data_IF_769743889121
#
_entry.id   IF_769743889121
#
_cell.length_a   1.000
_cell.length_b   1.000
_cell.length_c   1.000
_cell.angle_alpha   90.00
_cell.angle_beta   90.00
_cell.angle_gamma   90.00
#
_symmetry.space_group_name_H-M   'P 1'
#
loop_
_entity.id
_entity.type
_entity.pdbx_description
1 polymer ?
#
# COMPACT_ATOMS: atom_id res chain seq x y z
N UNK A 1 15.02 -6.07 33.60
CA UNK A 1 14.58 -6.46 32.13
C UNK A 1 13.18 -5.13 31.50
N UNK A 2 13.28 -4.54 31.36
CA UNK A 2 12.13 -3.56 30.54
C UNK A 2 11.37 -4.39 29.83
N UNK A 3 9.94 -4.94 29.84
CA UNK A 3 9.13 -5.29 29.33
C UNK A 3 8.84 -4.02 28.09
N UNK A 4 8.51 -4.27 27.04
CA UNK A 4 8.36 -3.13 25.97
C UNK A 4 6.83 -3.06 25.60
N UNK A 5 5.87 -1.99 26.16
CA UNK A 5 4.97 -1.90 25.28
C UNK A 5 4.93 -2.22 23.84
N UNK A 6 4.68 -3.41 23.63
CA UNK A 6 4.28 -3.55 22.03
C UNK A 6 2.76 -3.19 21.73
N UNK A 7 2.70 -2.13 21.34
CA UNK A 7 1.47 -1.45 20.74
C UNK A 7 1.14 -1.49 19.50
N UNK A 8 0.37 -2.23 19.15
CA UNK A 8 0.16 -2.39 17.45
C UNK A 8 -1.52 -1.76 17.24
N UNK A 9 -1.50 -0.72 16.41
CA UNK A 9 -2.35 -0.42 15.52
C UNK A 9 -3.16 -1.62 14.85
N UNK A 10 -4.62 -2.19 15.64
CA UNK A 10 -5.01 -3.18 14.95
C UNK A 10 -6.29 -2.25 14.03
N UNK A 11 -6.82 -1.38 13.64
CA UNK A 11 -7.63 -0.98 12.86
C UNK A 11 -6.71 0.38 12.79
N UNK A 12 -6.49 1.00 11.47
CA UNK A 12 -6.53 2.13 10.89
C UNK A 12 -7.57 3.10 10.79
N UNK A 13 -8.90 3.11 10.47
CA UNK A 13 -10.18 3.71 10.18
C UNK A 13 -10.27 4.37 11.54
N UNK A 14 -9.94 4.41 12.69
CA UNK A 14 -10.18 5.26 13.83
C UNK A 14 -9.07 6.39 13.95
N UNK A 15 -8.31 5.99 12.78
CA UNK A 15 -7.14 7.48 12.67
C UNK A 15 -8.24 8.02 11.76
N UNK A 16 -9.05 7.97 10.95
CA UNK A 16 -9.56 8.68 9.71
C UNK A 16 -10.78 9.44 10.12
N UNK A 17 -11.85 8.65 11.04
CA UNK A 17 -12.93 9.32 11.34
C UNK A 17 -13.10 10.04 12.88
N UNK A 18 -12.39 10.43 13.46
CA UNK A 18 -12.67 11.90 14.07
C UNK A 18 -12.88 12.92 13.93
N UNK A 19 -14.25 13.27 13.23
CA UNK A 19 -14.27 15.21 13.33
C UNK A 19 -14.14 15.45 14.60
N UNK A 20 -13.43 16.34 14.95
CA UNK A 20 -14.04 16.85 16.17
C UNK A 20 -14.41 18.29 15.67
N UNK A 21 -15.25 19.25 16.99
CA UNK A 21 -16.00 20.29 17.21
C UNK A 21 -15.35 20.84 18.16
N UNK A 22 -15.35 22.51 18.62
CA UNK A 22 -14.97 23.32 19.19
C UNK A 22 -16.10 23.50 20.12
N UNK A 23 -16.01 23.73 21.99
CA UNK A 23 -16.03 24.81 22.63
C UNK A 23 -15.93 24.34 24.14
N UNK A 24 -14.98 24.94 24.97
CA UNK A 24 -14.97 25.36 25.98
C UNK A 24 -13.78 24.97 27.02
N UNK A 25 -12.64 25.95 27.58
CA UNK A 25 -11.82 26.08 28.08
C UNK A 25 -12.04 25.76 29.62
N UNK A 26 -11.64 25.04 30.66
CA UNK A 26 -10.55 25.78 32.01
C UNK A 26 -10.45 24.53 32.98
N UNK A 27 -9.28 24.40 33.40
CA UNK A 27 -8.66 24.40 34.75
C UNK A 27 -7.41 23.68 34.89
N UNK A 28 -6.82 22.94 34.17
CA UNK A 28 -5.20 23.10 34.43
C UNK A 28 -5.64 21.93 35.55
N UNK A 29 -6.55 21.05 36.04
CA UNK A 29 -6.23 20.01 37.13
C UNK A 29 -5.65 18.45 37.16
N UNK A 30 -5.11 18.42 35.79
CA UNK A 30 -4.04 17.17 36.03
C UNK A 30 -3.07 17.46 36.31
N UNK A 31 -2.18 16.89 36.99
CA UNK A 31 -0.64 16.55 37.25
C UNK A 31 -0.23 16.18 35.85
N UNK A 32 1.05 16.48 35.31
CA UNK A 32 1.28 15.81 34.12
C UNK A 32 2.14 14.38 34.37
N UNK A 33 0.75 13.22 34.41
CA UNK A 33 1.86 12.17 34.69
C UNK A 33 0.98 10.92 34.01
N UNK A 34 1.57 9.84 33.23
CA UNK A 34 0.86 9.19 32.72
C UNK A 34 -0.58 8.70 33.12
N UNK A 35 -0.46 8.21 34.13
CA UNK A 35 -1.01 7.24 35.12
C UNK A 35 -2.30 8.12 35.30
N UNK A 36 -2.49 9.62 35.64
CA UNK A 36 -3.46 10.50 35.53
C UNK A 36 -4.25 11.09 34.61
N UNK A 37 -3.38 11.09 33.50
CA UNK A 37 -3.71 11.28 32.12
C UNK A 37 -5.02 10.14 31.73
N UNK A 38 -4.44 8.94 31.41
CA UNK A 38 -5.19 8.07 31.09
C UNK A 38 -6.00 7.55 32.05
N UNK A 39 -5.90 7.78 33.59
CA UNK A 39 -7.19 7.39 34.08
C UNK A 39 -8.40 8.42 33.82
N UNK A 40 -7.61 9.74 33.62
CA UNK A 40 -8.90 10.77 33.39
C UNK A 40 -9.60 10.55 32.60
N UNK A 41 -8.45 9.75 31.05
CA UNK A 41 -9.40 9.54 29.53
C UNK A 41 -9.92 7.94 29.52
N UNK A 42 -9.56 7.28 30.48
CA UNK A 42 -10.38 5.88 30.86
C UNK A 42 -12.12 6.21 31.70
N UNK A 43 -11.97 7.32 32.57
CA UNK A 43 -13.16 7.71 33.39
C UNK A 43 -14.15 8.53 32.53
N UNK A 44 -13.61 9.03 31.35
CA UNK A 44 -14.16 10.21 30.47
C UNK A 44 -14.89 9.35 29.59
N UNK A 45 -15.63 8.47 29.55
CA UNK A 45 -15.52 7.25 28.35
C UNK A 45 -16.63 8.12 27.12
N UNK A 46 -17.23 9.47 27.33
CA UNK A 46 -17.57 10.07 26.24
C UNK A 46 -17.32 11.29 26.03
N UNK A 47 -15.86 11.62 26.55
CA UNK A 47 -14.97 12.98 26.65
C UNK A 47 -14.61 13.48 25.47
N UNK A 48 -14.22 15.09 25.50
CA UNK A 48 -13.58 15.65 24.35
C UNK A 48 -12.45 15.38 25.01
N UNK A 49 -11.95 15.17 23.34
CA UNK A 49 -10.44 15.09 22.98
C UNK A 49 -10.07 16.40 23.02
N UNK A 50 -10.71 17.28 22.78
CA UNK A 50 -9.76 18.37 22.71
C UNK A 50 -9.59 19.15 24.00
N UNK A 51 -9.91 18.66 25.14
CA UNK A 51 -9.52 18.51 26.82
C UNK A 51 -8.18 17.99 26.79
N UNK A 52 -7.94 17.18 26.23
CA UNK A 52 -6.31 16.08 26.31
C UNK A 52 -5.68 16.76 25.33
N UNK A 53 -6.34 17.31 23.96
CA UNK A 53 -4.98 18.36 22.85
C UNK A 53 -4.60 19.51 23.46
N UNK A 54 -5.95 20.17 24.44
CA UNK A 54 -5.30 21.80 24.87
C UNK A 54 -3.79 21.13 26.12
N UNK A 55 -4.44 20.29 26.58
CA UNK A 55 -3.30 20.01 27.50
C UNK A 55 -1.87 19.58 27.02
N UNK A 56 -1.89 18.74 26.44
CA UNK A 56 -0.57 18.67 25.79
C UNK A 56 -0.17 19.59 25.09
N UNK A 57 -0.93 20.24 24.70
CA UNK A 57 -0.27 21.84 23.84
C UNK A 57 0.54 22.79 24.66
N UNK A 58 0.52 22.45 26.07
CA UNK A 58 1.42 22.92 27.29
C UNK A 58 2.58 22.97 27.55
N UNK A 59 3.59 23.34 26.86
CA UNK A 59 5.14 23.04 27.23
C UNK A 59 5.04 22.49 28.17
N UNK A 60 4.90 22.83 29.21
CA UNK A 60 5.53 22.69 30.47
C UNK A 60 4.96 20.90 30.83
N UNK A 61 3.83 20.76 30.28
CA UNK A 61 3.08 19.19 30.37
C UNK A 61 3.65 18.48 29.37
N UNK A 62 4.00 18.16 28.11
CA UNK A 62 4.65 17.66 27.51
C UNK A 62 6.20 17.08 27.46
N UNK A 63 7.00 18.09 27.88
CA UNK A 63 7.76 18.19 28.55
C UNK A 63 8.18 17.32 29.56
N UNK A 64 7.09 17.14 31.00
CA UNK A 64 7.41 16.76 32.31
C UNK A 64 7.01 14.90 31.10
N UNK A 65 5.56 14.90 31.11
CA UNK A 65 5.16 13.65 30.09
C UNK A 65 6.58 12.89 29.82
N UNK A 66 7.28 13.59 28.72
CA UNK A 66 8.33 13.09 28.04
C UNK A 66 9.76 12.48 28.91
N UNK A 67 9.61 13.03 30.09
CA UNK A 67 10.73 12.33 30.90
C UNK A 67 10.39 11.31 31.53
N UNK A 68 9.45 10.29 31.14
CA UNK A 68 8.98 9.40 31.62
C UNK A 68 8.43 8.25 30.78
N UNK A 69 8.56 7.34 30.49
CA UNK A 69 7.53 5.95 30.19
C UNK A 69 6.96 5.87 30.63
N UNK A 70 5.61 5.70 29.49
CA UNK A 70 4.34 5.55 30.02
C UNK A 70 4.16 4.32 30.93
N UNK A 71 5.51 2.87 31.16
CA UNK A 71 5.28 1.75 31.52
C UNK A 71 5.96 2.17 32.88
N UNK A 72 6.74 3.17 33.18
CA UNK A 72 7.18 3.77 34.62
C UNK A 72 6.35 4.15 35.25
N UNK A 73 4.87 4.40 34.97
CA UNK A 73 4.23 5.06 35.47
C UNK A 73 2.82 4.30 35.89
N UNK A 74 2.33 3.45 34.50
CA UNK A 74 1.14 3.14 34.41
C UNK A 74 1.91 1.72 34.27
N UNK A 75 0.95 0.56 34.98
CA UNK A 75 0.90 -1.04 35.20
C UNK A 75 -0.43 -1.03 33.71
N UNK A 76 -0.01 -1.80 32.36
CA UNK A 76 -0.97 -1.96 31.56
C UNK A 76 -1.44 -3.56 31.69
N UNK A 77 -2.87 -3.53 31.94
CA UNK A 77 -3.56 -5.01 32.13
C UNK A 77 -4.23 -5.14 30.96
N UNK A 78 -4.12 -6.27 30.54
CA UNK A 78 -5.33 -7.20 29.56
C UNK A 78 -6.22 -7.72 30.09
N UNK A 79 -7.02 -6.98 29.73
CA UNK A 79 -8.89 -7.37 30.93
C UNK A 79 -9.26 -9.09 30.05
N UNK A 80 -9.35 -8.68 28.49
CA UNK A 80 -9.49 -10.11 27.97
C UNK A 80 -8.88 -11.56 28.18
N UNK A 81 -7.76 -11.65 29.29
CA UNK A 81 -7.66 -12.92 29.19
C UNK A 81 -7.91 -12.94 30.18
N UNK A 82 -8.46 -14.12 30.56
CA UNK A 82 -9.24 -15.01 31.93
C UNK A 82 -7.74 -15.09 32.71
N UNK A 83 -6.54 -14.89 32.79
CA UNK A 83 -5.97 -15.24 33.52
C UNK A 83 -5.78 -14.73 34.99
N UNK A 84 -6.67 -14.98 35.81
CA UNK A 84 -6.54 -14.43 37.26
C UNK A 84 -4.78 -14.87 38.03
N UNK A 85 -4.20 -13.88 37.85
CA UNK A 85 -2.86 -14.31 38.34
C UNK A 85 -3.35 -13.50 39.88
N UNK A 86 -3.52 -14.51 40.59
CA UNK A 86 -3.13 -13.97 42.02
C UNK A 86 -1.72 -14.49 42.77
N UNK A 87 -1.00 -13.54 42.13
CA UNK A 87 0.39 -13.44 42.69
C UNK A 87 0.12 -12.43 43.73
N UNK A 88 -0.17 -13.92 44.90
CA UNK A 88 0.82 -13.20 46.25
C UNK A 88 1.17 -12.04 46.89
N UNK A 89 0.77 -11.57 47.62
CA UNK A 89 0.92 -10.69 48.70
C UNK A 89 2.15 -10.90 49.18
N UNK A 90 3.51 -10.29 48.48
CA UNK A 90 4.72 -10.45 49.41
C UNK A 90 5.86 -10.01 48.69
N UNK A 91 6.35 -8.65 49.63
CA UNK A 91 7.73 -8.36 49.86
C UNK A 91 7.98 -7.43 48.33
N UNK A 92 7.95 -6.00 48.67
CA UNK A 92 8.60 -5.07 48.12
C UNK A 92 8.02 -3.16 48.64
N UNK A 93 8.87 -2.91 49.70
CA UNK A 93 8.21 -1.57 50.69
C UNK A 93 9.04 -0.58 49.47
N UNK A 94 9.15 -0.66 48.08
CA UNK A 94 9.52 0.49 47.87
C UNK A 94 8.99 0.39 46.16
N UNK A 95 8.11 -0.87 45.99
CA UNK A 95 7.55 0.17 44.34
C UNK A 95 6.46 0.55 44.67
N UNK A 96 6.79 1.85 43.84
CA UNK A 96 6.27 2.76 43.63
C UNK A 96 4.53 2.38 42.95
N UNK A 97 3.25 2.30 43.40
CA UNK A 97 1.78 2.31 43.15
C UNK A 97 1.96 2.19 41.97
N UNK A 98 1.80 1.23 40.64
CA UNK A 98 1.42 2.19 39.54
C UNK A 98 0.14 2.27 39.15
N UNK A 99 -0.17 3.33 38.05
CA UNK A 99 -1.87 3.30 38.05
C UNK A 99 -2.17 1.76 36.99
N UNK A 100 -3.09 0.95 37.56
CA UNK A 100 -3.24 0.12 36.34
C UNK A 100 -4.23 0.65 35.48
N UNK A 101 -4.41 0.35 34.34
CA UNK A 101 -4.66 0.54 32.79
C UNK A 101 -5.49 -0.28 31.60
N UNK A 102 -6.56 -0.16 31.07
CA UNK A 102 -6.57 -1.77 30.47
C UNK A 102 -5.96 -1.07 28.92
N UNK A 103 -5.12 -1.98 28.42
CA UNK A 103 -4.03 -2.19 27.06
C UNK A 103 -5.26 -1.34 26.18
N UNK A 104 -6.53 -1.56 25.65
CA UNK A 104 -7.30 -0.99 25.33
C UNK A 104 -7.65 0.87 24.95
N UNK A 105 -8.09 0.94 26.80
CA UNK A 105 -7.76 2.01 26.93
C UNK A 105 -6.82 3.03 26.46
N UNK A 106 -5.23 2.57 26.61
CA UNK A 106 -4.13 3.27 26.29
C UNK A 106 -3.90 3.23 24.89
N UNK A 107 -4.30 2.27 24.03
CA UNK A 107 -4.05 1.75 22.54
C UNK A 107 -4.77 3.03 22.11
N UNK A 108 -5.90 3.17 22.38
CA UNK A 108 -7.23 4.20 21.62
C UNK A 108 -6.75 5.50 21.90
N UNK A 109 -6.06 6.13 23.39
CA UNK A 109 -5.57 6.98 23.67
C UNK A 109 -4.42 7.62 22.52
N UNK A 110 -3.40 7.04 22.27
CA UNK A 110 -2.28 6.80 21.45
C UNK A 110 -2.93 7.05 20.13
N UNK A 111 -3.77 6.68 19.66
CA UNK A 111 -4.36 6.42 18.49
C UNK A 111 -4.83 8.11 18.42
N UNK A 112 -5.62 8.61 19.12
CA UNK A 112 -6.37 9.65 19.69
C UNK A 112 -4.93 11.08 19.06
N UNK A 113 -3.96 10.95 20.01
CA UNK A 113 -3.10 11.87 20.21
C UNK A 113 -2.42 11.87 18.54
N UNK A 114 -2.39 10.86 17.41
CA UNK A 114 -1.44 10.27 16.66
C UNK A 114 -2.55 11.28 15.47
N UNK A 115 -3.93 11.26 15.85
CA UNK A 115 -4.69 11.95 15.02
C UNK A 115 -5.34 13.20 15.24
N UNK A 116 -4.62 13.85 16.32
CA UNK A 116 -4.75 15.19 17.07
C UNK A 116 -4.13 16.03 16.44
N UNK A 117 -4.57 17.40 16.69
CA UNK A 117 -4.22 18.87 16.28
C UNK A 117 -2.98 18.94 16.97
N UNK A 118 -2.17 18.02 18.19
CA UNK A 118 -1.36 18.68 18.87
C UNK A 118 -0.07 19.10 17.86
N UNK A 119 0.44 20.28 18.54
CA UNK A 119 1.63 20.52 18.01
C UNK A 119 2.73 19.35 17.72
N UNK A 120 3.40 19.82 16.45
CA UNK A 120 4.66 18.76 16.31
C UNK A 120 5.66 18.49 16.94
N UNK A 121 5.72 19.86 17.70
CA UNK A 121 6.46 19.88 19.28
C UNK A 121 6.14 18.80 20.30
N UNK A 122 4.15 19.12 20.50
CA UNK A 122 4.17 17.90 21.33
C UNK A 122 4.07 16.50 21.32
N UNK A 123 4.29 16.28 19.95
CA UNK A 123 4.06 14.86 19.62
C UNK A 123 5.43 14.51 19.36
N UNK A 124 6.30 15.34 19.18
CA UNK A 124 7.82 14.84 18.90
C UNK A 124 8.50 14.49 20.13
N UNK A 125 7.97 15.04 21.40
CA UNK A 125 8.45 15.15 22.93
C UNK A 125 7.91 13.82 23.48
N UNK A 126 6.20 13.69 23.41
CA UNK A 126 5.45 12.31 23.15
C UNK A 126 5.93 10.87 23.06
N UNK A 127 6.31 10.91 21.48
CA UNK A 127 6.60 9.56 20.92
C UNK A 127 7.85 9.24 21.66
N UNK A 128 8.79 9.61 22.70
CA UNK A 128 10.07 9.32 23.31
C UNK A 128 9.21 8.46 24.47
N UNK A 129 7.66 8.66 24.71
CA UNK A 129 7.80 8.49 26.43
C UNK A 129 6.49 6.88 25.47
N UNK A 130 6.56 7.19 24.65
CA UNK A 130 5.26 6.03 24.46
C UNK A 130 6.33 4.97 23.57
N UNK A 131 7.70 5.05 23.15
CA UNK A 131 8.30 3.82 22.56
C UNK A 131 9.28 3.86 23.08
N UNK A 132 10.14 2.90 23.07
CA UNK A 132 11.82 2.82 24.00
C UNK A 132 12.53 3.35 23.15
N UNK A 133 13.44 4.40 23.10
CA UNK A 133 14.06 4.63 22.29
C UNK A 133 14.74 4.79 21.13
N UNK A 134 14.07 5.96 20.53
CA UNK A 134 15.09 6.33 19.13
C UNK A 134 15.30 7.63 19.06
N UNK A 135 15.99 8.36 18.77
CA UNK A 135 16.62 9.65 18.87
C UNK A 135 15.62 10.13 17.01
N UNK A 136 14.54 10.06 17.56
CA UNK A 136 13.36 10.56 16.65
C UNK A 136 13.89 12.08 15.91
N UNK A 137 14.02 12.24 14.92
CA UNK A 137 13.97 13.68 14.22
C UNK A 137 12.69 14.11 14.17
N UNK A 138 12.48 15.47 14.05
CA UNK A 138 11.11 16.14 14.40
C UNK A 138 10.38 15.26 13.07
N UNK A 139 8.91 14.84 13.49
CA UNK A 139 8.26 14.15 12.46
C UNK A 139 7.18 15.36 12.50
N UNK A 140 6.60 15.47 11.32
CA UNK A 140 5.69 16.70 10.84
C UNK A 140 4.72 15.62 11.21
N UNK A 141 3.61 16.37 11.04
CA UNK A 141 1.93 15.76 11.03
C UNK A 141 1.64 14.60 9.67
N UNK A 142 2.52 15.35 8.52
CA UNK A 142 1.93 13.96 7.11
C UNK A 142 3.40 13.25 7.26
N UNK A 143 4.21 12.75 8.31
CA UNK A 143 4.98 11.93 8.36
C UNK A 143 4.66 10.76 9.29
N UNK A 144 3.74 10.88 9.91
CA UNK A 144 3.28 9.97 11.62
C UNK A 144 2.80 8.72 11.00
N UNK A 145 2.17 8.91 9.91
CA UNK A 145 1.88 7.18 9.28
C UNK A 145 2.86 6.57 9.02
N UNK A 146 3.80 6.96 7.92
CA UNK A 146 4.78 6.38 7.85
C UNK A 146 5.93 6.17 8.53
N UNK A 147 6.06 6.99 9.90
CA UNK A 147 6.69 6.92 11.06
C UNK A 147 6.41 5.52 11.81
N UNK A 148 5.25 5.37 12.04
CA UNK A 148 4.10 4.21 12.49
C UNK A 148 4.51 2.77 11.96
N UNK A 149 4.53 3.11 10.66
CA UNK A 149 5.33 1.71 9.93
C UNK A 149 6.11 1.04 9.61
N UNK A 150 7.66 2.39 9.86
CA UNK A 150 8.66 1.98 9.79
C UNK A 150 9.44 1.90 11.21
N UNK A 151 8.48 1.94 12.16
CA UNK A 151 8.58 1.64 13.52
C UNK A 151 7.84 0.01 13.82
N UNK A 152 6.91 -0.46 12.98
CA UNK A 152 6.34 -1.92 13.13
C UNK A 152 4.89 -1.71 13.79
N UNK A 153 4.49 -0.78 14.06
CA UNK A 153 3.21 -0.16 14.57
C UNK A 153 1.87 -0.22 14.76
N UNK A 154 2.04 -0.91 13.11
CA UNK A 154 0.75 -1.23 12.48
C UNK A 154 0.56 -2.22 11.75
N UNK A 155 -0.62 -3.40 12.49
CA UNK A 155 -0.74 -4.81 12.33
C UNK A 155 -0.62 -4.59 10.64
N UNK A 156 -0.05 -5.28 9.92
CA UNK A 156 -0.16 -5.93 8.59
C UNK A 156 -1.65 -6.93 8.28
N UNK A 157 -2.60 -6.32 7.87
CA UNK A 157 -3.97 -6.75 7.70
C UNK A 157 -4.49 -5.79 6.70
N UNK A 158 -5.81 -6.48 5.95
CA UNK A 158 -6.79 -6.08 4.89
C UNK A 158 -7.72 -4.93 5.23
N UNK A 159 -7.94 -4.50 6.70
CA UNK A 159 -8.46 -3.19 6.91
C UNK A 159 -7.39 -2.03 6.67
N UNK A 160 -6.55 -2.26 7.52
CA UNK A 160 -4.80 -1.20 7.51
C UNK A 160 -4.77 -1.10 6.21
N UNK A 161 -4.67 -2.06 5.58
CA UNK A 161 -4.63 -1.33 3.80
C UNK A 161 -5.18 -1.23 3.21
N UNK A 162 -6.35 -1.50 3.35
CA UNK A 162 -7.10 -0.42 2.49
C UNK A 162 -7.84 1.01 3.00
N UNK A 163 -7.46 1.57 4.24
CA UNK A 163 -7.41 2.74 5.07
C UNK A 163 -6.28 3.48 4.67
N UNK A 164 -5.37 2.80 4.15
CA UNK A 164 -3.86 3.87 4.18
C UNK A 164 -3.82 4.34 2.93
N UNK A 165 -3.23 5.69 2.92
CA UNK A 165 -2.89 6.18 1.60
C UNK A 165 -2.16 5.62 0.59
N UNK A 166 -1.89 5.83 -0.86
CA UNK A 166 -1.27 4.85 -1.77
C UNK A 166 0.40 4.49 -1.29
N UNK A 167 1.20 5.60 -0.94
CA UNK A 167 2.43 5.60 -0.33
C UNK A 167 2.55 5.35 1.07
N UNK A 168 1.35 5.21 1.58
CA UNK A 168 1.89 4.23 3.33
C UNK A 168 1.63 2.70 2.68
N UNK A 169 0.79 2.66 1.72
CA UNK A 169 0.47 1.28 1.28
C UNK A 169 1.45 0.62 0.90
N UNK A 170 2.18 1.32 0.00
CA UNK A 170 3.50 0.65 -0.56
C UNK A 170 4.45 0.69 0.09
N UNK A 171 4.95 1.79 0.92
CA UNK A 171 5.68 1.76 2.51
C UNK A 171 5.26 0.41 3.20
N UNK A 172 3.84 0.08 3.71
CA UNK A 172 3.79 -0.85 4.41
C UNK A 172 3.89 -2.34 3.82
N UNK A 173 3.66 -2.61 2.33
CA UNK A 173 4.31 -3.88 1.72
C UNK A 173 5.23 -3.98 1.85
N UNK A 174 6.39 -2.76 1.57
CA UNK A 174 7.73 -3.21 1.20
C UNK A 174 8.69 -3.77 2.87
N UNK A 175 7.98 -3.16 3.70
CA UNK A 175 8.14 -4.15 5.20
C UNK A 175 7.41 -5.11 5.62
N UNK A 176 6.70 -5.64 4.82
CA UNK A 176 5.20 -6.80 5.05
C UNK A 176 5.72 -7.94 4.03
N UNK A 177 6.89 -7.90 3.04
CA UNK A 177 6.43 -8.41 1.75
C UNK A 177 6.53 -9.74 1.79
N UNK A 178 7.40 -10.52 2.75
CA UNK A 178 7.18 -11.74 2.96
C UNK A 178 5.85 -12.45 3.75
N UNK A 179 4.97 -11.61 4.76
CA UNK A 179 3.54 -12.03 5.51
C UNK A 179 2.62 -11.14 3.90
N UNK A 180 2.97 -10.19 3.30
CA UNK A 180 2.31 -10.08 1.98
C UNK A 180 2.21 -11.97 1.16
N UNK A 181 3.38 -11.63 0.82
CA UNK A 181 3.09 -13.26 -0.04
C UNK A 181 2.49 -14.57 0.28
N UNK A 182 2.61 -14.13 2.07
CA UNK A 182 2.22 -15.96 2.13
C UNK A 182 0.46 -15.45 2.16
N UNK A 183 0.16 -14.17 2.45
CA UNK A 183 -1.27 -14.24 2.85
C UNK A 183 -2.00 -13.76 1.47
N UNK A 184 -1.79 -13.27 0.22
CA UNK A 184 -1.83 -12.39 -0.77
C UNK A 184 -3.72 -12.96 -0.99
N UNK A 185 -3.82 -14.27 -0.99
CA UNK A 185 -4.87 -15.00 -1.75
C UNK A 185 -6.30 -14.76 -0.43
N UNK A 186 -5.27 -14.18 0.72
CA UNK A 186 -6.78 -14.34 1.39
C UNK A 186 -7.49 -12.68 1.56
N UNK A 187 -6.74 -11.90 0.78
CA UNK A 187 -7.28 -10.42 0.58
C UNK A 187 -8.48 -10.83 -0.16
N UNK A 188 -9.12 -10.52 -0.57
CA UNK A 188 -9.95 -10.63 -1.60
C UNK A 188 -10.91 -9.45 -1.98
N UNK A 189 -11.03 -8.10 -0.56
CA UNK A 189 -11.23 -7.66 -0.45
C UNK A 189 -10.72 -6.22 -1.02
N UNK A 190 -9.68 -6.53 -1.63
CA UNK A 190 -8.58 -5.61 -2.53
C UNK A 190 -9.27 -5.28 -3.25
N UNK A 191 -9.58 -3.66 -3.72
CA UNK A 191 -10.18 -3.21 -5.10
C UNK A 191 -8.02 -2.88 -5.89
N UNK A 192 -8.98 -3.26 -7.04
CA UNK A 192 -7.63 -3.13 -8.11
C UNK A 192 -6.70 -1.97 -7.74
N UNK A 193 -6.75 -0.76 -7.08
CA UNK A 193 -5.69 0.36 -6.75
C UNK A 193 -4.83 0.15 -5.56
N UNK A 194 -5.62 -1.09 -4.36
CA UNK A 194 -4.62 -1.74 -3.96
C UNK A 194 -3.71 -2.32 -4.33
N UNK A 195 -3.56 -3.30 -5.63
CA UNK A 195 -3.26 -4.28 -6.04
C UNK A 195 -2.66 -3.57 -6.89
N UNK A 196 -2.73 -2.75 -7.61
CA UNK A 196 -2.00 -1.34 -8.50
C UNK A 196 -0.68 -1.20 -7.58
N UNK A 197 -0.89 -1.07 -6.05
CA UNK A 197 0.43 -0.27 -5.21
C UNK A 197 1.18 -1.19 -4.65
N UNK A 198 0.71 -2.80 -4.39
CA UNK A 198 1.52 -4.12 -4.82
C UNK A 198 2.37 -3.78 -5.70
N UNK A 199 1.66 -4.11 -6.87
CA UNK A 199 3.03 -4.00 -8.68
C UNK A 199 4.12 -2.93 -8.30
N UNK A 200 3.65 -1.55 -7.79
CA UNK A 200 3.99 -0.58 -7.66
C UNK A 200 5.07 -0.39 -6.85
N UNK A 201 5.16 -1.51 -5.88
CA UNK A 201 6.36 -1.12 -4.47
C UNK A 201 7.62 -2.16 -4.86
N UNK A 202 7.86 -1.70 -4.19
CA UNK A 202 9.55 -1.82 -4.78
C UNK A 202 9.46 -3.65 -3.50
N UNK A 203 9.31 -4.54 -3.88
CA UNK A 203 8.92 -6.11 -3.09
C UNK A 203 9.47 -7.10 -3.99
N UNK A 204 9.73 -8.16 -4.22
CA UNK A 204 10.73 -9.34 -4.73
C UNK A 204 9.87 -9.77 -5.59
N UNK A 205 10.35 -9.71 -7.24
CA UNK A 205 10.18 -9.63 -8.27
C UNK A 205 9.32 -11.00 -8.63
N UNK A 206 9.62 -12.06 -7.93
CA UNK A 206 9.07 -13.60 -7.98
C UNK A 206 7.65 -13.93 -7.28
N UNK A 207 7.44 -12.65 -5.86
CA UNK A 207 6.14 -12.31 -5.18
C UNK A 207 4.89 -11.93 -6.19
N UNK A 208 5.54 -10.72 -6.89
CA UNK A 208 5.17 -9.97 -7.86
C UNK A 208 4.27 -10.86 -8.78
N UNK A 209 5.01 -11.83 -9.21
CA UNK A 209 4.83 -12.91 -10.13
C UNK A 209 3.43 -14.09 -9.52
N UNK A 210 3.87 -14.43 -8.74
CA UNK A 210 3.04 -15.14 -7.91
C UNK A 210 1.80 -14.64 -7.96
N UNK A 211 1.65 -13.29 -7.14
CA UNK A 211 0.60 -12.75 -7.05
C UNK A 211 -0.15 -12.07 -8.45
N UNK A 212 0.48 -11.80 -9.56
CA UNK A 212 0.06 -11.72 -10.89
C UNK A 212 -0.57 -13.06 -11.57
N UNK A 213 0.07 -14.01 -11.41
CA UNK A 213 -0.66 -15.50 -11.75
C UNK A 213 -2.09 -15.89 -11.12
N UNK A 214 -1.93 -15.30 -9.93
CA UNK A 214 -3.12 -15.92 -8.73
C UNK A 214 -4.18 -14.73 -9.50
N UNK A 215 -4.15 -13.37 -9.72
CA UNK A 215 -5.15 -12.06 -10.25
C UNK A 215 -5.63 -12.37 -11.79
N UNK A 216 -4.86 -13.22 -12.25
CA UNK A 216 -5.39 -14.00 -13.64
C UNK A 216 -6.01 -14.72 -13.69
N UNK A 217 -5.78 -16.45 -12.57
CA UNK A 217 -6.29 -17.11 -12.73
C UNK A 217 -7.57 -16.62 -11.88
N UNK A 218 -8.08 -15.62 -11.13
CA UNK A 218 -9.37 -15.35 -10.92
C UNK A 218 -9.52 -14.21 -11.20
N UNK A 219 -9.57 -13.28 -12.30
CA UNK A 219 -10.39 -12.45 -12.86
C UNK A 219 -10.00 -11.23 -12.61
N UNK A 220 -9.26 -10.64 -11.44
CA UNK A 220 -8.98 -9.48 -10.86
C UNK A 220 -9.37 -8.13 -11.26
N UNK A 221 -8.77 -8.22 -12.42
CA UNK A 221 -8.96 -7.08 -13.29
C UNK A 221 -9.46 -7.59 -14.56
N UNK A 222 -9.81 -6.40 -14.99
CA UNK A 222 -10.04 -6.08 -16.48
C UNK A 222 -9.97 -4.95 -17.53
N UNK A 223 -10.47 -5.04 -18.59
CA UNK A 223 -9.97 -3.90 -19.58
C UNK A 223 -9.78 -2.25 -19.19
N UNK A 224 -11.00 -2.32 -18.33
CA UNK A 224 -11.36 -0.34 -17.88
C UNK A 224 -10.32 -0.35 -17.11
N UNK A 225 -9.12 -1.14 -16.09
CA UNK A 225 -8.44 -1.10 -15.06
C UNK A 225 -6.66 -0.16 -15.82
N UNK A 226 -6.93 0.99 -16.38
CA UNK A 226 -5.67 1.02 -17.51
C UNK A 226 -4.51 1.73 -16.70
N UNK A 227 -4.42 1.95 -15.20
CA UNK A 227 -3.59 2.30 -14.45
C UNK A 227 -2.69 0.68 -13.88
N UNK A 228 -3.54 0.18 -13.45
CA UNK A 228 -2.99 -1.17 -13.53
C UNK A 228 -2.41 -1.86 -14.56
N UNK A 229 -3.20 -1.79 -15.45
CA UNK A 229 -2.42 -2.78 -16.99
C UNK A 229 -1.25 -1.77 -17.58
N UNK A 230 -0.81 -0.69 -17.28
CA UNK A 230 0.35 0.06 -17.43
C UNK A 230 1.57 0.22 -16.68
N UNK A 231 0.82 -0.22 -15.18
CA UNK A 231 1.99 -0.70 -14.14
C UNK A 231 2.54 -2.20 -13.94
N UNK A 232 1.76 -3.12 -14.60
CA UNK A 232 1.79 -4.14 -14.91
C UNK A 232 2.98 -4.65 -16.35
N UNK A 233 2.40 -3.55 -17.22
CA UNK A 233 3.44 -3.51 -18.20
C UNK A 233 4.77 -2.93 -18.42
N UNK A 234 4.96 -1.48 -17.33
CA UNK A 234 6.04 -1.09 -16.95
C UNK A 234 7.39 -1.76 -16.13
N UNK A 235 6.69 -2.80 -15.20
CA UNK A 235 6.81 -4.21 -14.10
C UNK A 235 7.96 -4.94 -14.53
N UNK A 236 6.97 -5.49 -15.98
CA UNK A 236 7.92 -6.22 -16.53
C UNK A 236 8.43 -6.31 -17.46
N UNK A 237 8.61 -5.26 -18.12
CA UNK A 237 9.56 -4.87 -19.31
C UNK A 237 11.06 -4.58 -18.52
N UNK A 238 10.93 -4.07 -17.34
CA UNK A 238 12.04 -3.26 -16.48
C UNK A 238 12.59 -4.83 -16.02
N UNK A 239 11.63 -6.00 -15.72
CA UNK A 239 12.35 -7.16 -15.39
C UNK A 239 13.13 -8.21 -16.46
N UNK A 240 12.57 -7.91 -17.43
CA UNK A 240 12.68 -8.47 -18.69
C UNK A 240 11.96 -10.10 -18.80
N UNK A 241 10.81 -10.04 -18.29
CA UNK A 241 10.31 -11.20 -17.67
C UNK A 241 9.49 -11.53 -19.55
N UNK A 242 9.25 -12.38 -20.27
CA UNK A 242 9.00 -12.53 -21.57
C UNK A 242 7.81 -13.20 -22.02
N UNK A 243 7.16 -13.59 -20.77
CA UNK A 243 5.37 -13.69 -21.53
C UNK A 243 4.47 -13.39 -20.38
N UNK A 244 3.22 -12.85 -21.02
CA UNK A 244 2.23 -12.70 -20.02
C UNK A 244 1.28 -13.63 -20.47
N UNK A 245 0.02 -14.39 -19.71
CA UNK A 245 -0.99 -15.30 -19.81
C UNK A 245 -1.92 -14.29 -21.13
N UNK A 246 -2.40 -15.62 -21.99
CA UNK A 246 -3.38 -14.87 -22.78
C UNK A 246 -4.59 -14.04 -22.35
N UNK A 247 -4.70 -14.16 -21.58
CA UNK A 247 -6.07 -13.45 -20.32
C UNK A 247 -5.63 -11.76 -20.44
N UNK A 248 -4.04 -11.61 -19.53
CA UNK A 248 -3.92 -10.85 -19.90
C UNK A 248 -3.25 -9.75 -21.10
N UNK A 249 -3.03 -10.51 -22.16
CA UNK A 249 -2.59 -9.97 -23.34
C UNK A 249 -3.84 -9.89 -23.76
N UNK A 250 -5.22 -10.45 -23.94
CA UNK A 250 -5.84 -9.91 -24.51
C UNK A 250 -6.84 -8.97 -24.08
N UNK A 251 -6.76 -8.64 -22.26
CA UNK A 251 -7.21 -7.52 -21.37
C UNK A 251 -6.22 -6.15 -21.81
N UNK A 252 -4.95 -6.16 -22.11
CA UNK A 252 -4.43 -5.20 -22.05
C UNK A 252 -4.13 -4.64 -23.86
N UNK A 253 -5.19 -5.81 -24.58
CA UNK A 253 -5.49 -5.11 -26.44
C UNK A 253 -6.86 -4.59 -26.14
N UNK A 254 -7.46 -5.27 -25.66
CA UNK A 254 -9.01 -4.44 -25.21
C UNK A 254 -8.56 -2.96 -24.89
N UNK A 255 -8.33 -3.20 -23.87
CA UNK A 255 -8.33 -1.77 -22.86
C UNK A 255 -7.78 -0.50 -23.87
N UNK A 256 -8.03 0.88 -23.06
CA UNK A 256 -8.04 2.00 -23.35
C UNK A 256 -6.27 2.63 -23.83
N UNK A 257 -5.50 1.42 -23.72
CA UNK A 257 -4.14 1.77 -24.00
C UNK A 257 -4.18 2.64 -25.15
N UNK A 258 -3.20 3.47 -25.48
CA UNK A 258 -2.91 4.20 -27.11
C UNK A 258 -2.45 2.87 -28.18
N UNK A 259 -3.19 3.43 -29.32
CA UNK A 259 -2.44 2.23 -30.46
C UNK A 259 -1.35 2.08 -30.36
N UNK A 260 -0.07 3.24 -30.24
CA UNK A 260 1.38 2.71 -30.02
C UNK A 260 1.53 2.23 -28.72
N UNK A 261 1.03 2.29 -27.80
CA UNK A 261 1.31 1.60 -26.95
C UNK A 261 1.04 -0.24 -27.02
N UNK A 262 0.12 -0.51 -27.40
CA UNK A 262 -0.93 -1.68 -28.29
C UNK A 262 0.21 -2.33 -28.73
N UNK A 263 0.80 -1.67 -29.89
CA UNK A 263 1.96 -2.34 -30.91
C UNK A 263 2.94 -2.38 -30.05
N UNK A 264 3.50 -1.64 -29.17
CA UNK A 264 4.92 -1.69 -28.62
C UNK A 264 4.63 -2.80 -27.92
N UNK A 265 3.37 -3.06 -26.84
CA UNK A 265 3.19 -4.36 -25.91
C UNK A 265 3.89 -5.28 -26.70
N UNK A 266 2.57 -5.60 -28.24
CA UNK A 266 2.04 -6.80 -28.38
C UNK A 266 3.68 -6.91 -29.79
N UNK A 267 4.12 -6.38 -29.90
CA UNK A 267 5.66 -6.34 -30.46
C UNK A 267 6.87 -7.30 -29.54
N UNK A 268 6.75 -6.67 -28.33
CA UNK A 268 7.73 -7.24 -27.03
C UNK A 268 7.19 -9.22 -26.74
N UNK A 269 5.50 -8.77 -26.67
CA UNK A 269 4.75 -10.13 -26.37
C UNK A 269 5.32 -11.63 -27.87
N UNK A 270 4.82 -10.96 -29.07
CA UNK A 270 4.84 -11.85 -30.06
C UNK A 270 6.89 -12.94 -29.98
N UNK A 271 7.26 -11.84 -29.69
CA UNK A 271 9.11 -12.43 -29.88
C UNK A 271 9.16 -13.87 -29.05
N UNK A 272 8.53 -14.34 -28.25
CA UNK A 272 9.08 -15.50 -27.70
C UNK A 272 7.98 -16.85 -27.98
N UNK A 273 6.89 -16.99 -27.99
CA UNK A 273 6.10 -18.16 -27.90
C UNK A 273 4.81 -18.63 -28.79
N UNK A 274 4.48 -17.69 -28.89
CA UNK A 274 2.97 -18.11 -29.48
C UNK A 274 3.03 -18.40 -30.82
N UNK A 275 1.82 -19.31 -31.09
CA UNK A 275 1.39 -19.83 -32.53
C UNK A 275 0.49 -18.63 -33.42
N UNK A 276 1.44 -19.38 -34.56
CA UNK A 276 0.47 -17.99 -35.67
C UNK A 276 -1.05 -17.40 -35.65
N UNK A 277 -1.58 -19.08 -35.12
CA UNK A 277 -3.22 -18.33 -34.52
C UNK A 277 -2.97 -17.56 -33.61
N UNK A 278 -2.76 -18.24 -32.47
CA UNK A 278 -2.83 -16.63 -31.24
C UNK A 278 -2.10 -15.29 -31.61
N UNK A 279 -1.53 -15.37 -32.39
CA UNK A 279 -0.70 -13.58 -32.90
C UNK A 279 -2.00 -13.66 -33.57
N UNK A 280 -2.52 -14.00 -34.45
CA UNK A 280 -3.11 -13.67 -35.75
C UNK A 280 -4.48 -12.83 -34.85
N UNK A 281 -4.78 -13.88 -34.06
CA UNK A 281 -6.26 -13.72 -33.21
C UNK A 281 -5.53 -12.19 -32.04
N UNK A 282 -4.24 -11.80 -32.15
CA UNK A 282 -4.26 -10.73 -31.19
C UNK A 282 -3.91 -9.40 -32.13
N UNK A 283 -3.64 -9.42 -33.18
CA UNK A 283 -3.28 -9.06 -34.44
C UNK A 283 -5.00 -8.43 -34.84
N UNK A 284 -5.48 -9.30 -34.68
CA UNK A 284 -6.99 -8.29 -34.90
C UNK A 284 -7.58 -7.88 -33.65
N UNK A 285 -6.87 -7.45 -32.87
CA UNK A 285 -7.32 -6.69 -31.17
C UNK A 285 -7.02 -5.15 -31.79
N UNK A 286 -6.04 -5.24 -32.46
CA UNK A 286 -4.88 -3.98 -32.82
C UNK A 286 -5.86 -3.41 -33.81
N UNK A 287 -5.78 -1.75 -33.75
CA UNK A 287 -6.85 -1.19 -34.12
C UNK A 287 -6.54 -1.24 -36.14
N UNK A 288 -7.41 -0.72 -36.61
CA UNK A 288 -7.07 -0.34 -38.05
C UNK A 288 -5.80 0.29 -38.61
N UNK A 289 -4.79 -0.45 -39.45
CA UNK A 289 -4.93 -1.16 -40.77
C UNK A 289 -5.28 -2.76 -40.04
N UNK A 290 -4.59 -3.26 -38.66
CA UNK A 290 -3.84 -4.47 -38.70
C UNK A 290 -4.78 -5.55 -38.85
N UNK A 291 -6.09 -5.44 -38.53
CA UNK A 291 -7.06 -6.78 -38.87
C UNK A 291 -7.39 -6.90 -40.15
N UNK A 292 -7.08 -6.46 -40.98
CA UNK A 292 -6.47 -6.61 -42.39
C UNK A 292 -5.55 -8.15 -42.70
N UNK A 293 -4.79 -8.20 -41.78
CA UNK A 293 -4.05 -9.19 -41.84
C UNK A 293 -4.36 -10.57 -42.10
N UNK A 294 -5.75 -10.95 -41.25
CA UNK A 294 -6.17 -12.33 -40.99
C UNK A 294 -7.06 -12.35 -42.51
N UNK A 295 -7.47 -11.85 -43.03
CA UNK A 295 -8.29 -11.72 -44.56
C UNK A 295 -6.98 -11.77 -45.54
N UNK A 296 -6.03 -11.43 -45.59
CA UNK A 296 -5.07 -11.51 -46.75
C UNK A 296 -5.19 -10.24 -47.26
N UNK A 297 -5.73 -9.28 -46.97
CA UNK A 297 -6.05 -7.47 -47.24
C UNK A 297 -4.84 -6.86 -47.60
N UNK A 298 -4.33 -6.33 -49.05
CA UNK A 298 -3.14 -5.46 -48.65
C UNK A 298 -3.49 -4.24 -48.17
N UNK A 299 -2.90 -3.89 -47.99
CA UNK A 299 -2.79 -2.23 -47.08
C UNK A 299 -1.26 -1.45 -46.84
N UNK A 300 -1.53 -0.30 -46.76
CA UNK A 300 -0.20 0.60 -46.10
C UNK A 300 -0.61 0.67 -44.86
N UNK A 301 0.40 0.90 -44.10
CA UNK A 301 0.79 1.65 -42.95
C UNK A 301 1.55 2.58 -42.95
N UNK A 302 1.25 3.75 -41.87
CA UNK A 302 2.45 4.82 -41.32
C UNK A 302 3.81 3.92 -41.21
N UNK A 303 4.73 4.59 -41.22
CA UNK A 303 6.29 4.42 -40.79
C UNK A 303 6.65 4.82 -39.32
N UNK A 304 6.35 4.01 -38.59
CA UNK A 304 7.49 4.22 -37.53
C UNK A 304 7.49 3.65 -36.57
N UNK A 305 8.46 3.40 -35.84
CA UNK A 305 9.50 2.31 -35.32
C UNK A 305 8.78 1.10 -34.81
N UNK A 306 8.09 1.27 -34.39
CA UNK A 306 7.02 0.37 -33.29
C UNK A 306 6.27 -0.77 -34.59
N UNK A 307 5.39 -0.05 -35.80
CA UNK A 307 4.91 -0.75 -36.69
C UNK A 307 6.06 -1.38 -37.59
N UNK A 308 7.62 -0.37 -37.58
CA UNK A 308 8.16 -1.52 -38.78
C UNK A 308 8.89 -2.98 -37.60
N UNK A 309 8.84 -2.82 -36.42
CA UNK A 309 9.15 -3.86 -35.71
C UNK A 309 8.45 -4.96 -35.74
N UNK A 310 7.04 -4.68 -35.45
CA UNK A 310 5.70 -5.35 -35.59
C UNK A 310 5.60 -6.30 -37.01
N UNK A 311 5.25 -5.34 -38.03
CA UNK A 311 5.54 -6.20 -39.15
C UNK A 311 6.95 -6.79 -39.61
N UNK A 312 8.36 -6.61 -39.26
CA UNK A 312 9.01 -7.37 -39.15
C UNK A 312 9.02 -8.77 -38.72
N UNK A 313 8.47 -8.96 -37.62
CA UNK A 313 8.22 -9.87 -37.03
C UNK A 313 7.03 -10.79 -37.21
N UNK A 314 5.98 -10.33 -37.49
CA UNK A 314 5.07 -10.54 -38.36
C UNK A 314 5.87 -11.40 -40.08
N UNK A 315 6.49 -10.44 -40.88
CA UNK A 315 7.02 -11.11 -41.58
C UNK A 315 8.00 -12.20 -41.70
N UNK A 316 8.90 -11.91 -40.66
CA UNK A 316 9.60 -12.99 -40.35
C UNK A 316 8.90 -14.30 -39.76
N UNK A 317 7.55 -14.73 -39.37
CA UNK A 317 6.90 -16.03 -39.07
C UNK A 317 6.01 -16.40 -40.20
N UNK A 318 6.42 -15.56 -41.65
CA UNK A 318 5.75 -15.87 -42.72
C UNK A 318 4.19 -15.40 -42.85
N UNK A 319 3.72 -14.64 -41.83
CA UNK A 319 2.18 -14.56 -41.92
C UNK A 319 2.05 -13.37 -42.83
N UNK A 320 3.05 -12.51 -43.48
CA UNK A 320 2.69 -11.33 -44.52
C UNK A 320 4.49 -11.41 -45.02
N UNK A 321 3.86 -10.36 -46.39
CA UNK A 321 4.91 -9.85 -46.91
C UNK A 321 4.93 -8.42 -47.10
N UNK A 322 5.96 -7.83 -46.52
CA UNK A 322 5.86 -5.88 -46.30
C UNK A 322 7.51 -5.72 -46.83
N UNK A 323 7.07 -4.41 -47.90
CA UNK A 323 7.88 -3.63 -48.29
C UNK A 323 8.10 -1.96 -47.36
N UNK A 324 9.43 -1.56 -47.23
CA UNK A 324 9.99 -0.79 -46.15
C UNK A 324 10.08 0.29 -47.04
N UNK A 325 9.68 1.55 -47.18
CA UNK A 325 9.74 3.04 -47.87
C UNK A 325 9.71 3.96 -47.01
N UNK A 326 11.34 4.44 -46.36
CA UNK A 326 11.84 5.14 -45.20
C UNK A 326 11.40 6.53 -46.01
N UNK A 327 11.76 6.55 -47.21
CA UNK A 327 11.64 7.78 -47.94
C UNK A 327 9.99 8.41 -48.27
N UNK A 328 9.21 7.44 -47.91
CA UNK A 328 7.45 7.48 -48.23
C UNK A 328 7.05 7.31 -46.89
N UNK A 329 7.79 7.11 -45.72
CA UNK A 329 6.96 7.10 -44.83
C UNK A 329 6.17 6.05 -44.67
N UNK A 330 6.17 5.03 -45.28
CA UNK A 330 5.06 3.90 -45.51
C UNK A 330 5.21 2.51 -45.10
N UNK A 331 5.03 1.49 -44.81
CA UNK A 331 5.16 -0.14 -45.45
C UNK A 331 3.72 -0.75 -45.41
N UNK A 332 4.12 -1.25 -46.81
CA UNK A 332 3.40 -1.44 -47.46
C UNK A 332 3.43 -3.09 -47.43
N UNK A 333 2.00 -3.81 -46.61
CA UNK A 333 2.11 -5.05 -46.53
C UNK A 333 1.38 -5.84 -47.99
N UNK A 334 1.34 -7.04 -47.95
CA UNK A 334 1.22 -7.54 -49.38
C UNK A 334 1.20 -9.11 -48.96
N UNK A 335 1.12 -10.18 -49.67
CA UNK A 335 0.67 -11.56 -49.26
C UNK A 335 1.30 -11.95 -50.63
N UNK A 336 1.51 -13.36 -50.71
CA UNK A 336 1.56 -14.42 -51.94
C UNK A 336 0.10 -15.03 -52.84
N UNK A 337 0.11 -14.20 -53.72
CA UNK A 337 -1.19 -14.88 -54.28
C UNK A 337 -0.93 -16.67 -54.68
N UNK A 338 -2.31 -17.11 -53.77
CA UNK A 338 -2.23 -18.69 -53.59
C UNK A 338 -2.66 -19.16 -55.36
#
# INVERSE_FOLDING_TARGET
MTKKINFKIENIEDIKNKGLWNNLVSENKLIPHWGNLLLEYENDIIGDFNYFKNYLNVEENYIELSQYKLNEQVQIINIDSEEEEEEEEEEEENKIKKTKIDIKTVNQFVLDIINSEITDSSFNNLTKSFANRYDVAEIKRKERISTLINNDLINFNSQNIIYLESNNRILLFQQNEDLLYENYQNFNEFDIEVWTDIFISDINAQYKQNILKYLIEEQKFNKEDLNFIKTIINNFNNLKFHLYSEYFTTVALESNLSNDEKIKFLTNEISGKYSDNEILEYVNLLPEPFPKINNKEEFDIEYNLDNEKLIRELQSRRLLKASFSRKNEIIRVSYNQE
#
